data_IF_116486124407
#
_entry.id   IF_116486124407
#
_cell.length_a   1.000
_cell.length_b   1.000
_cell.length_c   1.000
_cell.angle_alpha   90.00
_cell.angle_beta   90.00
_cell.angle_gamma   90.00
#
_symmetry.space_group_name_H-M   'P 1'
#
loop_
_entity.id
_entity.type
_entity.pdbx_description
1 polymer ?
#
# COMPACT_ATOMS: atom_id res chain seq x y z
N UNK A 1 -13.64 -7.20 -0.03
CA UNK A 1 -13.57 -6.37 -0.86
C UNK A 1 -14.91 -5.50 -1.34
N UNK A 2 -16.16 -5.55 -0.92
CA UNK A 2 -17.15 -4.99 -1.02
C UNK A 2 -16.82 -3.55 -0.42
N UNK A 3 -16.37 -3.47 0.44
CA UNK A 3 -15.65 -2.01 0.83
C UNK A 3 -15.10 -1.70 -0.26
N UNK A 4 -14.70 -2.09 -0.64
CA UNK A 4 -13.78 -0.98 -1.85
C UNK A 4 -14.68 -0.96 -3.08
N UNK A 5 -15.78 -1.62 -3.66
CA UNK A 5 -16.81 -1.11 -4.55
C UNK A 5 -17.86 -0.13 -3.81
N UNK A 6 -18.04 -0.30 -2.49
CA UNK A 6 -19.12 0.20 -1.45
C UNK A 6 -18.12 2.08 -2.08
N UNK A 7 -16.67 2.24 -1.29
CA UNK A 7 -15.77 3.48 -1.79
C UNK A 7 -16.57 3.95 -2.94
N UNK A 8 -15.80 2.77 -4.00
CA UNK A 8 -15.60 3.44 -5.71
C UNK A 8 -16.97 4.27 -6.01
N UNK A 9 -18.40 3.11 -5.62
CA UNK A 9 -19.76 3.57 -5.80
C UNK A 9 -20.19 5.19 -5.46
N UNK A 10 -19.73 5.01 -4.14
CA UNK A 10 -19.90 6.43 -3.36
C UNK A 10 -18.98 7.29 -3.91
N UNK A 11 -17.91 7.25 -4.82
CA UNK A 11 -17.26 8.50 -5.43
C UNK A 11 -18.09 8.59 -6.71
N UNK A 12 -18.65 7.63 -7.71
CA UNK A 12 -19.42 7.85 -8.70
C UNK A 12 -20.80 8.92 -8.42
N UNK A 13 -21.39 8.19 -7.52
CA UNK A 13 -22.42 9.01 -7.03
C UNK A 13 -22.52 10.26 -6.61
N UNK A 14 -21.61 10.14 -5.28
CA UNK A 14 -21.72 11.93 -4.52
C UNK A 14 -20.36 12.43 -4.95
N UNK A 15 -19.65 12.49 -5.30
CA UNK A 15 -18.00 12.93 -5.15
C UNK A 15 -18.29 14.37 -6.04
N UNK A 16 -17.50 15.04 -5.50
CA UNK A 16 -17.46 16.43 -6.21
C UNK A 16 -16.80 16.33 -7.43
N UNK A 17 -17.14 16.93 -8.58
CA UNK A 17 -16.29 17.48 -9.52
C UNK A 17 -14.53 18.37 -9.49
N UNK A 18 -13.45 17.99 -9.41
CA UNK A 18 -12.46 18.55 -8.87
C UNK A 18 -11.30 18.67 -10.27
N UNK A 19 -10.52 19.82 -10.78
CA UNK A 19 -9.51 19.81 -11.19
C UNK A 19 -8.43 19.09 -10.37
N UNK A 20 -7.25 18.82 -10.91
CA UNK A 20 -6.09 17.84 -10.53
C UNK A 20 -4.69 18.46 -10.87
N UNK A 21 -3.67 18.04 -10.26
CA UNK A 21 -2.37 18.84 -11.31
C UNK A 21 -2.11 18.01 -12.58
N UNK A 22 -2.65 16.77 -13.06
CA UNK A 22 -2.54 16.38 -14.55
C UNK A 22 -3.86 16.93 -15.45
N UNK A 23 -4.18 17.78 -15.10
CA UNK A 23 -5.68 18.33 -15.84
C UNK A 23 -6.38 17.43 -16.18
N UNK A 24 -6.10 16.06 -15.71
CA UNK A 24 -7.13 15.32 -16.39
C UNK A 24 -9.16 15.39 -15.55
N UNK A 25 -8.95 15.78 -14.74
CA UNK A 25 -9.60 15.72 -13.78
C UNK A 25 -10.44 14.71 -13.13
N UNK A 26 -11.50 15.12 -11.70
CA UNK A 26 -11.42 13.56 -11.34
C UNK A 26 -12.86 14.02 -10.26
N UNK A 27 -13.60 12.81 -9.86
CA UNK A 27 -14.76 13.08 -8.73
C UNK A 27 -13.78 12.07 -7.24
N UNK A 28 -14.13 13.14 -6.31
CA UNK A 28 -13.62 13.20 -4.96
C UNK A 28 -14.19 13.20 -3.91
N UNK A 29 -13.99 12.34 -3.00
CA UNK A 29 -14.37 12.61 -1.37
C UNK A 29 -13.48 12.72 -0.30
N UNK A 30 -13.63 13.62 0.52
CA UNK A 30 -12.96 13.88 1.34
C UNK A 30 -12.91 13.00 2.49
N UNK A 31 -12.44 12.02 3.20
CA UNK A 31 -12.12 10.95 4.40
C UNK A 31 -13.36 10.11 4.04
N UNK A 32 -13.11 8.91 4.25
CA UNK A 32 -13.29 7.38 4.44
C UNK A 32 -12.43 6.25 4.76
N UNK A 33 -13.29 5.69 5.42
CA UNK A 33 -12.54 4.37 5.87
C UNK A 33 -12.72 3.01 5.59
N UNK A 34 -11.85 2.41 5.51
CA UNK A 34 -11.99 0.79 5.12
C UNK A 34 -12.08 -0.01 6.03
N UNK A 35 -12.37 -1.19 6.46
CA UNK A 35 -11.81 -2.31 7.21
C UNK A 35 -11.37 -3.90 6.30
N UNK A 36 -10.37 -4.50 6.95
CA UNK A 36 -10.66 -5.67 6.64
C UNK A 36 -9.75 -6.78 7.56
N UNK A 37 -10.73 -7.79 7.80
CA UNK A 37 -10.29 -9.05 8.70
C UNK A 37 -9.43 -9.86 7.46
N UNK A 38 -7.79 -9.67 8.06
CA UNK A 38 -7.12 -10.75 7.40
C UNK A 38 -7.15 -11.67 7.42
N UNK A 39 -7.76 -12.80 8.87
CA UNK A 39 -8.01 -14.04 9.01
C UNK A 39 -9.49 -14.23 8.02
N UNK A 40 -10.03 -13.69 7.34
CA UNK A 40 -11.12 -13.83 6.31
C UNK A 40 -10.33 -14.32 5.43
N UNK A 41 -9.57 -13.88 4.51
CA UNK A 41 -8.51 -14.01 3.55
C UNK A 41 -7.65 -12.83 2.91
N UNK A 42 -7.15 -13.16 2.12
CA UNK A 42 -5.87 -11.63 1.56
C UNK A 42 -7.04 -10.60 0.94
N UNK A 43 -6.75 -9.78 1.16
CA UNK A 43 -7.74 -8.21 0.48
C UNK A 43 -7.19 -8.15 -0.70
N UNK A 44 -7.00 -8.97 -1.83
CA UNK A 44 -6.65 -8.55 -3.32
C UNK A 44 -7.79 -8.65 -3.57
N UNK A 45 -7.99 -7.72 -4.87
CA UNK A 45 -9.35 -7.28 -5.87
C UNK A 45 -9.70 -8.85 -6.42
N UNK A 46 -10.95 -9.63 -6.46
CA UNK A 46 -10.98 -10.31 -7.41
C UNK A 46 -12.10 -9.96 -8.63
N UNK A 47 -12.71 -8.23 -8.32
CA UNK A 47 -12.99 -7.85 -9.45
C UNK A 47 -12.47 -7.01 -10.89
N UNK A 48 -11.39 -7.45 -10.18
CA UNK A 48 -10.21 -7.60 -11.41
C UNK A 48 -8.71 -7.91 -11.50
N UNK A 49 -7.96 -8.51 -12.36
CA UNK A 49 -6.41 -9.52 -12.14
C UNK A 49 -5.62 -7.87 -11.69
N UNK A 50 -5.20 -8.32 -10.23
CA UNK A 50 -3.79 -7.58 -10.15
C UNK A 50 -2.56 -8.05 -10.68
N UNK A 51 -1.48 -6.92 -10.79
CA UNK A 51 0.07 -7.85 -11.13
C UNK A 51 0.59 -7.76 -9.78
N UNK A 52 0.18 -8.82 -9.26
CA UNK A 52 0.74 -9.11 -7.51
C UNK A 52 2.33 -8.96 -7.57
N UNK A 53 3.22 -9.34 -8.87
CA UNK A 53 4.33 -9.44 -9.14
C UNK A 53 4.87 -8.14 -8.49
N UNK A 54 4.50 -7.08 -9.19
CA UNK A 54 4.87 -5.58 -8.63
C UNK A 54 4.78 -4.99 -7.24
N UNK A 55 3.28 -5.56 -7.00
CA UNK A 55 3.12 -5.22 -5.13
C UNK A 55 4.14 -6.00 -4.30
N UNK A 56 4.55 -7.22 -4.86
CA UNK A 56 5.89 -7.96 -3.42
C UNK A 56 6.63 -6.72 -3.93
N UNK A 57 7.43 -6.87 -4.80
CA UNK A 57 8.80 -6.24 -5.20
C UNK A 57 9.04 -4.84 -4.82
N UNK A 58 7.85 -4.33 -4.85
CA UNK A 58 7.84 -2.61 -4.94
C UNK A 58 7.89 -2.90 -2.81
N UNK A 59 6.98 -3.70 -2.21
CA UNK A 59 7.45 -3.10 -1.05
C UNK A 59 8.35 -4.00 -0.55
N UNK A 60 9.09 -5.18 -1.29
CA UNK A 60 10.56 -5.47 -0.58
C UNK A 60 11.40 -4.20 -1.18
N UNK A 61 11.35 -3.91 -1.64
CA UNK A 61 12.16 -2.50 -2.14
C UNK A 61 12.20 -1.27 -1.25
N UNK A 62 10.58 -1.30 -0.89
CA UNK A 62 10.44 0.19 0.28
C UNK A 62 11.08 -0.60 1.71
N UNK A 63 11.31 -1.48 1.81
CA UNK A 63 12.04 -2.33 3.00
C UNK A 63 13.30 -2.34 3.24
N UNK A 64 13.80 -2.72 1.97
CA UNK A 64 15.73 -2.27 1.91
C UNK A 64 15.76 -0.75 2.05
N UNK A 65 14.89 0.08 2.12
CA UNK A 65 15.10 1.34 2.07
C UNK A 65 15.79 1.92 0.45
N UNK A 66 15.62 1.40 -0.19
CA UNK A 66 16.04 1.71 -1.70
C UNK A 66 15.06 2.66 -1.93
N UNK A 67 15.64 3.28 -3.14
CA UNK A 67 15.21 4.86 -3.94
C UNK A 67 15.28 4.86 -5.68
N UNK A 68 16.01 3.97 -6.13
CA UNK A 68 16.49 4.03 -7.04
C UNK A 68 15.61 2.77 -7.75
N UNK A 69 15.13 2.74 -9.48
CA UNK A 69 14.39 1.81 -9.67
C UNK A 69 14.99 0.69 -10.50
N UNK A 70 16.63 0.62 -10.67
CA UNK A 70 16.98 -0.49 -10.83
C UNK A 70 16.86 -2.39 -10.45
N UNK A 71 16.03 -1.91 -9.12
CA UNK A 71 15.76 -3.21 -8.49
C UNK A 71 14.84 -3.59 -8.89
N UNK A 72 13.36 -2.83 -9.15
CA UNK A 72 12.21 -3.14 -9.65
C UNK A 72 12.59 -3.53 -11.20
N UNK A 73 13.39 -2.94 -12.07
CA UNK A 73 13.27 -2.71 -12.83
C UNK A 73 14.04 -4.10 -13.69
N UNK A 74 15.00 -4.57 -12.93
CA UNK A 74 15.30 -5.83 -12.64
C UNK A 74 14.59 -7.03 -12.61
N UNK A 75 13.50 -6.93 -11.48
CA UNK A 75 12.48 -7.62 -11.49
C UNK A 75 11.52 -7.68 -12.20
N UNK A 76 11.23 -6.74 -13.65
CA UNK A 76 10.24 -6.84 -14.61
C UNK A 76 9.29 -5.88 -13.75
N UNK A 77 9.38 -5.13 -13.09
CA UNK A 77 8.07 -3.81 -12.55
C UNK A 77 8.78 -2.53 -12.70
N UNK A 78 7.91 -1.81 -13.54
CA UNK A 78 7.61 -0.96 -14.16
C UNK A 78 7.09 0.45 -13.52
N UNK A 79 6.29 0.31 -12.40
CA UNK A 79 5.30 0.90 -11.72
C UNK A 79 6.27 2.41 -11.32
N UNK A 80 7.24 2.71 -11.39
CA UNK A 80 7.98 4.09 -11.07
C UNK A 80 8.55 4.72 -12.00
N UNK A 81 8.70 4.17 -13.24
CA UNK A 81 9.52 4.90 -14.45
C UNK A 81 9.01 6.00 -14.77
N UNK A 82 7.79 6.25 -14.66
CA UNK A 82 7.57 7.85 -14.80
C UNK A 82 7.51 8.92 -14.05
N UNK A 83 7.91 8.77 -13.16
CA UNK A 83 8.57 9.30 -12.10
C UNK A 83 10.06 9.44 -11.91
N UNK A 84 10.59 8.64 -11.80
CA UNK A 84 12.19 8.27 -11.84
C UNK A 84 12.90 9.12 -13.08
N UNK A 85 14.44 10.06 -12.79
CA UNK A 85 14.92 11.17 -13.27
C UNK A 85 15.90 10.16 -14.30
N UNK A 86 16.56 10.48 -14.83
CA UNK A 86 17.38 9.72 -16.03
C UNK A 86 18.42 8.67 -15.40
N UNK A 87 18.83 8.61 -14.42
CA UNK A 87 19.41 8.30 -13.28
C UNK A 87 18.69 6.78 -12.55
N UNK A 88 18.05 7.08 -12.73
CA UNK A 88 16.54 6.21 -12.01
C UNK A 88 15.95 6.30 -10.82
N UNK A 89 17.00 7.84 -10.36
CA UNK A 89 16.43 8.06 -8.80
C UNK A 89 15.42 8.68 -8.71
N UNK A 90 14.38 8.56 -7.38
CA UNK A 90 13.02 8.95 -6.79
C UNK A 90 13.34 10.06 -6.06
N UNK A 91 14.45 10.21 -5.28
CA UNK A 91 15.12 11.19 -4.36
C UNK A 91 14.40 10.58 -2.40
N UNK A 92 14.31 11.03 -1.56
CA UNK A 92 13.92 10.57 -0.25
C UNK A 92 12.56 10.32 0.00
N UNK A 93 12.20 9.13 -0.82
CA UNK A 93 10.87 8.72 -1.13
C UNK A 93 10.57 7.50 -0.13
N UNK A 94 9.46 6.71 0.23
CA UNK A 94 9.06 5.85 1.18
C UNK A 94 9.88 4.84 1.75
N UNK A 95 10.91 4.61 0.59
CA UNK A 95 12.28 3.63 1.58
C UNK A 95 13.42 4.11 2.50
N UNK A 96 13.51 5.10 1.74
CA UNK A 96 14.45 6.44 2.40
C UNK A 96 13.82 6.86 3.83
N UNK A 97 12.61 7.14 3.82
CA UNK A 97 11.61 7.90 4.79
C UNK A 97 11.91 6.19 6.28
N UNK A 98 11.60 5.33 5.81
CA UNK A 98 11.16 3.75 6.35
C UNK A 98 12.56 3.49 6.87
N UNK A 99 13.56 3.73 6.38
CA UNK A 99 15.03 2.97 6.92
C UNK A 99 15.75 3.64 7.37
N UNK A 100 16.21 4.96 6.24
CA UNK A 100 17.00 5.95 6.37
C UNK A 100 16.24 7.74 6.68
N UNK A 101 15.86 7.82 7.51
CA UNK A 101 15.24 8.94 8.04
C UNK A 101 16.06 10.16 8.66
N UNK A 102 16.47 10.93 7.99
CA UNK A 102 17.34 11.95 8.81
C UNK A 102 17.10 12.92 9.46
N UNK A 103 17.52 12.70 10.56
CA UNK A 103 17.67 14.13 12.01
C UNK A 103 18.14 15.28 11.93
N UNK A 104 17.73 16.47 12.28
CA UNK A 104 18.82 17.63 12.11
C UNK A 104 20.06 17.12 12.84
N UNK A 105 20.16 16.37 13.63
CA UNK A 105 21.72 16.48 14.77
C UNK A 105 22.46 15.41 13.91
N UNK A 106 21.67 14.98 12.40
CA UNK A 106 22.44 13.89 11.56
C UNK A 106 22.43 12.75 11.84
N UNK A 107 21.62 12.22 12.88
CA UNK A 107 21.12 10.92 12.83
C UNK A 107 20.48 10.21 11.80
N UNK A 108 20.51 8.72 11.74
CA UNK A 108 19.74 8.03 10.97
C UNK A 108 18.69 7.33 11.94
N UNK A 109 17.11 7.50 11.42
CA UNK A 109 16.36 6.70 12.14
C UNK A 109 15.59 5.90 11.13
N UNK A 110 15.85 4.21 11.76
CA UNK A 110 15.42 3.26 10.93
C UNK A 110 13.62 2.78 11.76
N UNK A 111 12.55 3.93 11.38
CA UNK A 111 11.70 3.17 11.95
C UNK A 111 11.01 1.90 11.81
N UNK A 112 11.42 1.32 10.49
CA UNK A 112 11.07 -0.25 10.42
C UNK A 112 11.24 -1.24 11.39
N UNK A 113 12.82 -0.82 11.54
CA UNK A 113 13.59 -2.18 12.89
C UNK A 113 13.49 -1.04 14.21
N UNK A 114 12.86 -0.24 14.52
CA UNK A 114 12.40 0.22 15.88
C UNK A 114 10.77 -0.12 16.19
N UNK A 115 9.92 -0.37 14.68
CA UNK A 115 8.91 -1.27 14.84
C UNK A 115 8.45 -2.30 14.99
N UNK A 116 9.55 -3.28 14.34
CA UNK A 116 9.66 -4.77 14.61
C UNK A 116 10.30 -4.34 16.51
N UNK A 117 10.95 -3.87 16.54
CA UNK A 117 11.64 -4.27 18.15
C UNK A 117 10.63 -3.79 19.12
N UNK A 118 9.77 -2.88 18.76
CA UNK A 118 8.48 -2.25 19.94
C UNK A 118 7.50 -3.27 19.98
N UNK A 119 7.15 -4.11 18.59
CA UNK A 119 6.39 -4.96 18.56
C UNK A 119 6.21 -6.16 19.94
N UNK A 120 7.87 -6.68 19.42
CA UNK A 120 8.34 -7.93 20.04
C UNK A 120 8.04 -6.99 21.86
N UNK A 121 9.02 -6.04 21.91
CA UNK A 121 9.00 -6.30 23.52
C UNK A 121 8.42 -5.23 24.28
N UNK A 122 7.12 -4.26 23.73
CA UNK A 122 6.25 -3.41 23.84
C UNK A 122 4.87 -3.41 23.67
N UNK A 123 4.36 -4.19 23.02
CA UNK A 123 3.02 -4.66 22.46
C UNK A 123 1.83 -3.70 22.71
N UNK A 124 1.95 -3.41 23.57
CA UNK A 124 0.84 -2.25 23.63
C UNK A 124 0.91 -0.86 23.85
N UNK A 125 1.79 -0.65 23.49
CA UNK A 125 2.49 0.43 22.85
C UNK A 125 1.62 1.19 21.69
N UNK A 126 1.34 2.65 22.02
CA UNK A 126 -0.04 3.34 21.26
C UNK A 126 0.97 4.16 20.57
N UNK A 127 2.50 4.00 20.23
CA UNK A 127 3.19 4.58 19.37
C UNK A 127 3.93 3.83 18.50
N UNK A 128 3.23 2.67 17.91
CA UNK A 128 3.84 1.72 16.76
C UNK A 128 3.67 2.54 15.45
N UNK A 129 4.45 3.63 15.22
CA UNK A 129 4.01 4.10 13.97
C UNK A 129 5.07 4.26 13.23
N UNK A 130 5.03 4.50 11.73
CA UNK A 130 5.99 5.09 10.39
C UNK A 130 5.62 5.85 9.43
N UNK A 131 5.93 6.82 9.49
CA UNK A 131 5.95 8.00 8.81
C UNK A 131 6.53 8.48 7.83
N UNK A 132 6.07 8.39 6.32
CA UNK A 132 6.49 8.40 5.09
C UNK A 132 6.51 10.08 5.01
N UNK A 133 5.46 10.52 5.52
CA UNK A 133 5.38 12.34 5.62
C UNK A 133 6.50 13.18 6.29
N UNK A 134 7.93 13.77 5.79
CA UNK A 134 8.90 14.28 5.73
C UNK A 134 8.62 15.79 5.63
N UNK A 135 8.66 16.63 6.22
CA UNK A 135 8.13 18.33 5.83
C UNK A 135 9.61 18.91 5.20
N UNK A 136 11.07 18.32 5.48
CA UNK A 136 11.75 18.84 4.96
C UNK A 136 12.22 18.45 3.58
N UNK A 137 11.30 17.08 3.23
CA UNK A 137 11.74 16.29 2.17
C UNK A 137 10.96 16.48 0.88
N UNK A 138 9.73 16.42 1.34
CA UNK A 138 8.48 16.66 0.45
C UNK A 138 8.64 17.55 -0.90
N UNK A 139 9.38 18.40 -0.95
CA UNK A 139 9.42 18.62 -2.29
C UNK A 139 10.67 18.14 -2.55
N UNK A 140 11.55 17.50 -2.18
CA UNK A 140 12.74 16.62 -3.45
C UNK A 140 12.39 15.82 -3.60
N UNK A 141 10.98 15.18 -3.22
CA UNK A 141 10.58 13.70 -3.83
C UNK A 141 10.20 13.61 -4.98
N UNK A 142 9.97 12.69 -5.79
CA UNK A 142 9.72 12.91 -6.97
C UNK A 142 7.91 12.60 -7.43
N UNK A 143 7.34 12.04 -6.52
CA UNK A 143 6.35 11.86 -6.11
C UNK A 143 6.31 11.97 -4.35
N UNK A 144 5.33 13.19 -3.89
CA UNK A 144 5.03 13.21 -2.72
C UNK A 144 4.24 11.86 -1.77
N UNK A 145 4.94 11.37 -0.49
CA UNK A 145 4.04 10.52 -0.23
C UNK A 145 2.90 10.29 -0.32
N UNK A 146 1.71 9.24 -0.67
CA UNK A 146 0.41 9.22 -1.01
C UNK A 146 0.03 8.41 0.71
N UNK A 147 0.97 7.25 0.92
CA UNK A 147 0.89 6.47 1.99
C UNK A 147 1.67 7.30 3.45
N UNK A 148 0.85 8.04 3.75
CA UNK A 148 1.68 9.06 4.64
C UNK A 148 1.75 8.76 5.60
N UNK A 149 0.97 8.08 6.32
CA UNK A 149 1.43 7.76 7.92
C UNK A 149 0.75 6.03 8.46
N UNK A 150 1.35 5.12 8.87
CA UNK A 150 0.66 3.80 9.56
C UNK A 150 1.19 3.37 10.50
N UNK A 151 -0.02 3.35 11.25
CA UNK A 151 0.37 2.85 12.95
C UNK A 151 -0.34 1.62 13.25
N UNK A 152 0.38 0.64 14.00
CA UNK A 152 0.37 -0.81 14.20
C UNK A 152 -0.66 -1.25 15.54
N UNK A 153 -0.64 -1.89 15.67
CA UNK A 153 -2.43 -2.57 17.03
C UNK A 153 -1.99 -3.63 17.73
N UNK A 154 -1.37 -3.90 18.83
CA UNK A 154 -1.75 -5.41 19.04
C UNK A 154 -2.62 -5.78 20.28
N UNK A 155 -4.15 -6.41 19.98
CA UNK A 155 -4.13 -6.91 20.96
C UNK A 155 -5.19 -8.74 20.84
N UNK A 156 -4.89 -8.86 21.94
CA UNK A 156 -5.65 -10.60 22.06
C UNK A 156 -4.74 -11.43 20.87
N UNK A 157 -3.14 -11.53 20.89
CA UNK A 157 -1.78 -11.78 20.46
C UNK A 157 -2.69 -11.75 18.80
N UNK A 158 -3.55 -10.26 18.36
CA UNK A 158 -3.37 -9.93 16.85
C UNK A 158 -2.78 -9.06 16.78
N UNK A 159 -2.23 -8.95 15.52
CA UNK A 159 -1.61 -7.70 14.84
C UNK A 159 -2.32 -7.02 14.07
N UNK A 160 -2.94 -5.86 13.89
CA UNK A 160 -3.49 -5.12 13.25
C UNK A 160 -2.99 -3.61 12.72
N UNK A 161 -3.03 -3.18 11.51
CA UNK A 161 -2.30 -2.30 11.10
C UNK A 161 -3.63 -0.82 10.14
N UNK A 162 -3.31 0.04 10.70
CA UNK A 162 -4.36 1.64 10.24
C UNK A 162 -3.29 2.44 9.23
N UNK A 163 -3.44 2.21 7.96
CA UNK A 163 -2.59 3.41 7.23
C UNK A 163 -4.02 4.33 6.82
N UNK A 164 -3.30 5.83 6.98
CA UNK A 164 -3.64 7.61 6.60
C UNK A 164 -3.04 7.78 4.87
N UNK A 165 -4.16 7.23 3.91
CA UNK A 165 -3.46 7.69 2.66
C UNK A 165 -3.93 9.14 1.97
N UNK A 166 -3.29 10.02 2.39
CA UNK A 166 -3.56 11.87 1.83
C UNK A 166 -4.72 11.76 0.48
N UNK A 167 -3.77 10.86 -0.47
CA UNK A 167 -4.29 10.96 -1.82
C UNK A 167 -4.68 9.31 -2.37
N UNK A 168 -5.49 9.69 -2.96
CA UNK A 168 -5.94 8.03 -3.34
C UNK A 168 -6.85 7.93 -4.88
N UNK A 169 -5.72 7.63 -5.57
CA UNK A 169 -6.33 7.21 -6.94
C UNK A 169 -7.55 5.41 -6.79
N UNK A 170 -8.77 5.60 -6.57
CA UNK A 170 -8.85 4.55 -6.14
C UNK A 170 -9.52 3.31 -6.99
N UNK A 171 -9.14 3.98 -8.90
CA UNK A 171 -8.95 2.73 -9.62
C UNK A 171 -7.54 2.03 -9.89
N UNK A 172 -6.42 3.10 -10.05
CA UNK A 172 -5.22 2.05 -9.92
C UNK A 172 -4.62 2.05 -8.91
N UNK A 173 -4.65 2.90 -7.84
CA UNK A 173 -3.47 2.93 -6.81
C UNK A 173 -3.91 2.39 -5.69
N UNK A 174 -5.49 2.52 -5.17
CA UNK A 174 -6.05 1.71 -3.94
C UNK A 174 -6.10 -0.03 -4.31
N UNK A 175 -6.45 -0.38 -5.20
CA UNK A 175 -6.06 -1.86 -5.46
C UNK A 175 -4.45 -2.61 -4.82
N UNK A 176 -3.61 -1.55 -5.21
CA UNK A 176 -2.18 -1.85 -5.09
C UNK A 176 -1.93 -1.35 -3.56
N UNK A 177 -2.25 -0.57 -2.92
CA UNK A 177 -1.98 -0.01 -1.56
C UNK A 177 -2.79 -1.22 -0.33
N UNK A 178 -3.75 -1.52 -0.52
CA UNK A 178 -4.49 -2.52 0.10
C UNK A 178 -3.48 -3.93 0.65
N UNK A 179 -3.28 -4.54 -0.86
CA UNK A 179 -3.04 -5.49 -0.92
C UNK A 179 -1.19 -5.49 -0.24
N UNK A 180 -0.40 -3.92 -0.50
CA UNK A 180 1.19 -3.50 -0.26
C UNK A 180 1.10 -4.14 1.71
N UNK A 181 -0.17 -3.09 2.33
CA UNK A 181 -0.68 -2.81 3.78
C UNK A 181 -0.69 -3.79 4.68
N UNK A 182 -1.47 -5.29 3.39
CA UNK A 182 -2.20 -6.24 4.30
C UNK A 182 -0.87 -7.11 3.99
N UNK A 183 0.05 -7.65 3.24
CA UNK A 183 1.13 -7.82 3.09
C UNK A 183 2.35 -8.13 4.21
N UNK A 184 2.27 -6.47 4.26
CA UNK A 184 3.23 -6.28 5.35
C UNK A 184 3.00 -6.30 6.47
N UNK A 185 1.59 -6.47 6.86
CA UNK A 185 0.66 -6.74 8.15
C UNK A 185 1.04 -8.21 8.49
N UNK A 186 0.65 -9.19 7.18
CA UNK A 186 1.18 -10.12 7.57
C UNK A 186 2.61 -10.86 8.08
N UNK A 187 3.66 -9.90 7.24
CA UNK A 187 4.65 -10.60 7.55
C UNK A 187 5.31 -10.06 8.62
N UNK A 188 5.25 -8.81 9.25
CA UNK A 188 5.19 -8.26 10.24
C UNK A 188 4.57 -9.11 11.83
N UNK A 189 3.68 -9.60 11.26
CA UNK A 189 2.43 -11.02 12.41
C UNK A 189 3.32 -12.04 12.46
N UNK A 190 4.02 -12.65 11.29
CA UNK A 190 4.78 -13.63 11.29
C UNK A 190 6.10 -13.47 12.55
N UNK A 191 7.11 -12.43 11.71
CA UNK A 191 8.47 -12.28 12.52
C UNK A 191 8.13 -12.41 13.93
N UNK A 192 7.52 -11.60 14.39
CA UNK A 192 6.99 -11.11 15.56
C UNK A 192 5.77 -12.15 16.34
N UNK A 193 5.81 -12.98 16.02
CA UNK A 193 4.91 -13.94 16.39
C UNK A 193 3.27 -13.86 16.78
N UNK A 194 2.82 -12.72 16.18
CA UNK A 194 1.27 -12.86 15.75
C UNK A 194 0.11 -13.46 15.43
N UNK A 195 -0.99 -13.34 15.52
CA UNK A 195 -1.64 -14.38 14.60
C UNK A 195 -2.16 -12.34 13.77
N UNK A 196 -2.69 -12.52 12.42
CA UNK A 196 -3.29 -11.59 11.59
C UNK A 196 -4.42 -10.99 11.76
N UNK A 197 -5.01 -9.59 12.48
CA UNK A 197 -5.49 -8.92 13.07
C UNK A 197 -6.73 -8.26 11.71
N UNK A 198 -6.97 -6.56 11.76
CA UNK A 198 -7.36 -6.09 10.92
C UNK A 198 -6.31 -5.15 10.01
N UNK A 199 -6.75 -5.17 8.60
CA UNK A 199 -6.05 -3.60 8.10
C UNK A 199 -7.15 -2.46 7.84
N UNK A 200 -6.85 -1.46 8.33
CA UNK A 200 -7.73 -0.51 8.47
C UNK A 200 -7.29 0.56 7.45
N UNK A 201 -8.48 1.01 6.44
CA UNK A 201 -7.52 1.72 5.31
C UNK A 201 -8.40 3.41 5.46
N UNK A 202 -7.79 4.18 5.78
CA UNK A 202 -8.04 5.94 6.10
C UNK A 202 -7.74 6.73 4.77
N UNK A 203 -8.85 7.54 4.54
CA UNK A 203 -8.25 8.10 2.93
C UNK A 203 -8.54 9.97 3.58
N UNK A 204 -7.51 10.31 2.78
CA UNK A 204 -7.82 11.80 2.47
C UNK A 204 -8.95 12.21 1.08
N UNK A 205 -8.11 13.09 0.43
CA UNK A 205 -8.98 12.82 -0.95
C UNK A 205 -8.76 11.13 -1.51
N UNK A 206 -10.37 10.53 -1.64
CA UNK A 206 -9.89 9.68 -2.53
C UNK A 206 -10.77 10.23 -3.77
N UNK A 207 -10.41 9.80 -4.84
CA UNK A 207 -10.92 10.27 -6.19
C UNK A 207 -10.70 8.70 -7.34
N UNK A 208 -11.78 9.01 -8.19
CA UNK A 208 -11.55 8.72 -9.75
C UNK A 208 -11.07 9.02 -10.46
N UNK A 209 -10.18 9.37 -11.50
CA UNK A 209 -9.92 10.20 -12.11
C UNK A 209 -10.98 10.06 -13.82
N UNK A 210 -11.60 11.12 -14.42
CA UNK A 210 -12.45 11.17 -15.22
C UNK A 210 -12.57 10.19 -16.40
N UNK A 211 -11.15 10.15 -16.61
CA UNK A 211 -10.76 9.35 -17.43
C UNK A 211 -11.13 7.72 -16.94
N UNK A 212 -11.10 7.33 -16.05
CA UNK A 212 -11.26 5.92 -15.48
C UNK A 212 -12.73 5.14 -15.17
N UNK A 213 -13.52 6.46 -15.11
CA UNK A 213 -15.17 6.06 -14.95
C UNK A 213 -15.82 4.76 -15.83
N UNK A 214 -15.16 4.76 -16.82
CA UNK A 214 -15.88 3.44 -17.46
C UNK A 214 -15.55 2.10 -16.85
N UNK A 215 -14.27 1.88 -17.03
CA UNK A 215 -13.28 0.95 -15.97
C UNK A 215 -14.12 0.92 -14.74
N UNK A 216 -14.47 1.93 -14.00
CA UNK A 216 -15.38 1.84 -12.53
C UNK A 216 -16.41 1.30 -12.75
N UNK A 217 -17.11 1.36 -13.82
CA UNK A 217 -18.66 0.85 -14.49
C UNK A 217 -18.59 -0.84 -14.42
N UNK A 218 -17.61 -0.45 -15.52
CA UNK A 218 -17.43 -2.26 -15.95
C UNK A 218 -17.14 -3.27 -14.36
N UNK A 219 -16.15 -2.31 -13.68
CA UNK A 219 -15.66 -3.17 -12.47
C UNK A 219 -16.77 -3.38 -11.20
N UNK A 220 -17.88 -2.27 -11.06
CA UNK A 220 -18.72 -2.19 -10.30
C UNK A 220 -20.25 -3.36 -10.69
N UNK A 221 -19.93 -3.61 -12.36
CA UNK A 221 -20.86 -4.47 -12.64
C UNK A 221 -20.79 -5.92 -11.99
N UNK A 222 -19.37 -6.35 -11.70
CA UNK A 222 -18.86 -7.62 -11.50
C UNK A 222 -19.20 -7.79 -10.35
N UNK A 223 -19.63 -9.24 -10.12
CA UNK A 223 -19.86 -9.57 -8.14
C UNK A 223 -18.38 -9.90 -7.46
N UNK A 224 -18.41 -10.03 -6.62
CA UNK A 224 -16.71 -10.11 -5.94
C UNK A 224 -16.70 -11.50 -6.03
N UNK A 225 -14.97 -12.44 -5.93
CA UNK A 225 -15.40 -14.37 -5.90
C UNK A 225 -14.66 -13.99 -4.60
N UNK A 226 -14.49 -15.00 -3.89
CA UNK A 226 -13.69 -15.12 -3.19
C UNK A 226 -12.07 -14.94 -2.69
N UNK A 227 -12.07 -14.89 -1.46
CA UNK A 227 -11.37 -14.26 -1.48
C UNK A 227 -9.76 -15.06 -1.27
N UNK A 228 -8.76 -15.03 -1.69
CA UNK A 228 -7.52 -15.83 -1.98
C UNK A 228 -6.98 -15.61 0.00
N UNK A 229 -5.37 -16.89 -0.06
CA UNK A 229 -5.06 -17.23 0.59
C UNK A 229 -3.63 -16.73 0.41
N UNK A 230 -3.06 -15.89 0.81
CA UNK A 230 -1.55 -15.50 1.21
C UNK A 230 -0.86 -16.23 1.86
N UNK A 231 0.14 -17.00 1.45
CA UNK A 231 1.50 -18.17 2.46
C UNK A 231 2.75 -17.47 2.41
N UNK A 232 3.22 -17.45 3.38
CA UNK A 232 3.99 -17.08 3.68
C UNK A 232 4.85 -18.03 4.00
N UNK A 233 6.32 -18.17 3.72
CA UNK A 233 7.35 -18.96 3.94
C UNK A 233 7.56 -19.23 5.38
N UNK A 234 7.31 -19.96 6.19
CA UNK A 234 7.46 -20.02 7.63
C UNK A 234 8.63 -20.03 8.26
N UNK A 235 9.67 -20.48 6.96
CA UNK A 235 11.13 -20.84 7.78
C UNK A 235 11.42 -19.32 7.82
N UNK A 236 10.99 -18.07 7.11
CA UNK A 236 11.36 -16.36 6.83
C UNK A 236 11.07 -15.80 8.49
N UNK A 237 12.01 -15.87 9.58
CA UNK A 237 11.72 -15.25 10.74
C UNK A 237 12.19 -13.75 11.01
N UNK A 238 13.01 -13.21 9.99
CA UNK A 238 13.22 -11.63 9.46
C UNK A 238 12.93 -11.17 8.98
N UNK A 239 12.32 -9.67 9.14
CA UNK A 239 11.37 -9.23 8.08
C UNK A 239 12.29 -8.56 7.13
N UNK A 240 13.50 -8.32 6.98
CA UNK A 240 14.72 -7.73 5.84
C UNK A 240 15.13 -9.24 4.96
N UNK A 241 14.71 -10.72 5.14
CA UNK A 241 15.02 -11.56 4.58
C UNK A 241 14.25 -12.20 3.78
N UNK A 242 12.71 -12.00 3.82
CA UNK A 242 12.00 -11.96 2.93
C UNK A 242 12.43 -12.03 1.34
N UNK A 243 11.73 -12.88 0.34
CA UNK A 243 12.27 -12.85 -0.61
C UNK A 243 11.06 -12.97 -1.74
N UNK A 244 10.90 -12.59 -2.98
CA UNK A 244 9.74 -12.96 -3.59
C UNK A 244 9.36 -14.35 -4.00
N UNK A 245 9.92 -15.29 -4.00
CA UNK A 245 9.53 -16.80 -3.61
C UNK A 245 9.49 -17.60 -2.27
N UNK A 246 9.02 -16.01 -1.35
CA UNK A 246 8.68 -16.67 0.25
C UNK A 246 6.95 -16.47 0.05
N UNK A 247 6.61 -15.92 -1.10
CA UNK A 247 5.12 -15.56 -1.15
C UNK A 247 3.99 -16.40 -2.28
N UNK A 248 3.26 -17.20 -1.42
CA UNK A 248 2.37 -18.21 -2.47
C UNK A 248 0.57 -17.41 -2.22
N UNK A 249 0.19 -17.12 -3.09
CA UNK A 249 -1.17 -16.82 -3.48
C UNK A 249 -1.88 -17.51 -4.28
N UNK A 250 -2.98 -18.58 -2.74
CA UNK A 250 -3.39 -20.12 -3.00
C UNK A 250 -4.98 -19.69 -3.55
N UNK A 251 -5.81 -20.21 -4.59
CA UNK A 251 -7.34 -20.00 -4.82
C UNK A 251 -7.61 -18.67 -5.36
N UNK A 252 -7.01 -17.85 -5.88
CA UNK A 252 -7.04 -16.56 -6.90
C UNK A 252 -7.52 -16.80 -7.81
N UNK A 253 -8.81 -16.47 -7.67
CA UNK A 253 -9.86 -16.41 -9.02
C UNK A 253 -10.56 -15.09 -9.82
N UNK A 254 -9.77 -14.35 -10.22
CA UNK A 254 -9.79 -12.71 -10.69
C UNK A 254 -11.03 -12.94 -11.83
N UNK A 255 -11.63 -11.90 -12.05
CA UNK A 255 -12.32 -11.54 -13.33
C UNK A 255 -11.00 -11.07 -14.05
N UNK A 256 -11.29 -10.68 -15.25
CA UNK A 256 -10.15 -9.97 -16.57
C UNK A 256 -9.92 -9.24 -15.77
N UNK A 257 -8.48 -8.98 -16.34
CA UNK A 257 -7.71 -7.61 -16.19
C UNK A 257 -8.80 -5.94 -16.94
N UNK A 258 -8.93 -5.14 -16.55
CA UNK A 258 -9.40 -4.31 -17.05
C UNK A 258 -8.09 -2.71 -16.77
N UNK A 259 -7.90 -2.63 -18.12
CA UNK A 259 -6.40 -1.98 -18.68
C UNK A 259 -7.19 -0.12 -18.56
N UNK A 260 -6.59 0.87 -18.04
CA UNK A 260 -6.56 2.11 -17.64
C UNK A 260 -5.41 3.17 -17.55
N UNK A 261 -5.23 4.02 -18.11
CA UNK A 261 -4.20 4.95 -18.71
C UNK A 261 -3.68 5.58 -17.13
N UNK A 262 -2.86 5.63 -16.82
CA UNK A 262 -2.07 6.73 -15.76
C UNK A 262 -2.48 8.20 -15.98
N UNK A 263 -2.41 8.72 -15.14
CA UNK A 263 -2.70 10.11 -15.78
C UNK A 263 -1.42 10.76 -14.72
N UNK A 264 -0.61 11.13 -15.54
CA UNK A 264 0.13 12.36 -15.76
C UNK A 264 0.42 13.52 -15.61
#
# INVERSE_FOLDING_TARGET
>A
MQQYLDLMRHVIDHGATKGDRTGTGTRSVFGWQMRFDLAAGFPVLTTKKLHLRSIIHELLWFLRGETNIAYLRENGVRIWDEWADADGELGPVYGHQWRHWQTPDGREIDQIAQLVASLKNNPDSRRHIVSAWNPADVERMALPPCHALVQFYVADGRLSCQLYQRSADIFLGVPFNIASYALLTLMLAQVCGYRPGDFVHTFGDAHLYSNHLEQAQLQLSRTPRALPLMRLNPAVTDLFAFRFEDFTLEAYDPHPHIPAPVAV
#
